data_IF_410557862582
#
_entry.id   IF_410557862582
#
_cell.length_a   1.000
_cell.length_b   1.000
_cell.length_c   1.000
_cell.angle_alpha   90.00
_cell.angle_beta   90.00
_cell.angle_gamma   90.00
#
_symmetry.space_group_name_H-M   'P 1'
#
loop_
_entity.id
_entity.type
_entity.pdbx_description
1 polymer ?
#
# COMPACT_ATOMS: atom_id res chain seq x y z
N UNK A 1 2.25 14.02 17.62
CA UNK A 1 2.95 13.14 18.12
C UNK A 1 2.99 11.90 16.30
N UNK A 2 3.86 11.47 15.84
CA UNK A 2 3.93 10.90 14.62
C UNK A 2 4.57 9.20 14.67
N UNK A 3 3.75 8.24 14.19
CA UNK A 3 4.75 7.11 14.66
C UNK A 3 5.27 6.65 13.12
N UNK A 4 6.74 6.29 13.17
CA UNK A 4 7.55 5.85 12.06
C UNK A 4 7.66 4.37 11.86
N UNK A 5 7.73 3.80 10.78
CA UNK A 5 7.61 2.51 10.81
C UNK A 5 8.38 2.29 9.64
N UNK A 6 9.55 1.08 9.34
CA UNK A 6 10.34 0.47 8.51
C UNK A 6 10.44 -0.80 8.47
N UNK A 7 10.73 -1.46 7.29
CA UNK A 7 11.12 -2.79 7.23
C UNK A 7 11.78 -3.34 5.61
N UNK A 8 12.02 -3.96 5.79
CA UNK A 8 12.89 -4.53 4.96
C UNK A 8 12.61 -5.94 4.59
N UNK A 9 12.01 -6.89 3.37
CA UNK A 9 11.75 -7.86 3.12
C UNK A 9 12.89 -8.97 2.10
N UNK A 10 13.28 -9.99 2.34
CA UNK A 10 13.99 -10.90 1.34
C UNK A 10 13.48 -12.01 1.07
N UNK A 11 12.97 -11.80 -0.74
CA UNK A 11 12.35 -13.07 -1.43
C UNK A 11 13.22 -13.56 -2.28
N UNK A 12 13.00 -14.84 -2.30
CA UNK A 12 13.96 -15.80 -2.87
C UNK A 12 13.55 -16.17 -4.30
N UNK A 13 13.31 -14.99 -4.75
CA UNK A 13 12.68 -14.86 -6.24
C UNK A 13 13.40 -14.53 -7.18
N UNK A 14 13.69 -14.20 -8.93
CA UNK A 14 14.14 -13.21 -9.82
C UNK A 14 13.94 -12.52 -9.38
N UNK A 15 14.48 -11.13 -9.81
CA UNK A 15 14.23 -9.76 -9.49
C UNK A 15 12.71 -9.45 -10.74
N UNK A 16 12.67 -9.66 -12.06
CA UNK A 16 11.77 -10.18 -13.01
C UNK A 16 10.52 -10.72 -12.25
N UNK A 17 10.52 -11.63 -11.71
CA UNK A 17 9.37 -12.21 -11.23
C UNK A 17 8.56 -11.24 -10.12
N UNK A 18 9.71 -10.75 -9.03
CA UNK A 18 9.08 -10.18 -7.91
C UNK A 18 8.82 -9.07 -8.64
N UNK A 19 9.55 -8.02 -9.58
CA UNK A 19 8.63 -7.04 -10.03
C UNK A 19 7.71 -6.93 -11.06
N UNK A 20 6.92 -7.94 -11.31
CA UNK A 20 5.41 -8.04 -12.30
C UNK A 20 4.94 -8.46 -11.05
N UNK A 21 5.25 -8.85 -10.07
CA UNK A 21 4.53 -9.24 -9.01
C UNK A 21 4.20 -8.36 -8.25
N UNK A 22 4.67 -7.34 -7.59
CA UNK A 22 4.39 -5.64 -7.19
C UNK A 22 4.18 -4.89 -8.04
N UNK A 23 3.96 -5.38 -9.53
CA UNK A 23 3.03 -4.47 -10.05
C UNK A 23 1.76 -4.04 -10.03
N UNK A 24 1.33 -6.02 -9.75
CA UNK A 24 -0.39 -6.33 -10.09
C UNK A 24 -0.71 -5.07 -8.33
N UNK A 25 -1.35 -4.84 -8.84
CA UNK A 25 -2.18 -3.97 -7.31
C UNK A 25 -3.19 -4.77 -7.12
N UNK A 26 -4.33 -5.21 -7.67
CA UNK A 26 -5.24 -6.33 -7.12
C UNK A 26 -4.34 -7.43 -6.31
N UNK A 27 -3.21 -8.28 -6.63
CA UNK A 27 -2.00 -9.38 -5.80
C UNK A 27 -2.15 -8.60 -4.19
N UNK A 28 -1.17 -7.05 -4.79
CA UNK A 28 -0.83 -6.40 -3.97
C UNK A 28 -1.61 -5.94 -2.77
N UNK A 29 -3.31 -5.68 -2.88
CA UNK A 29 -4.37 -5.24 -2.34
C UNK A 29 -4.56 -6.33 -0.78
N UNK A 30 -4.19 -7.95 -1.73
CA UNK A 30 -4.61 -9.20 -1.32
C UNK A 30 -4.12 -9.45 -0.29
N UNK A 31 -2.72 -9.06 -0.15
CA UNK A 31 -1.69 -9.10 1.02
C UNK A 31 -1.83 -8.05 1.66
N UNK A 32 -2.48 -7.34 1.69
CA UNK A 32 -2.49 -6.12 2.74
C UNK A 32 -3.89 -6.39 3.67
N UNK A 33 -4.18 -7.07 4.67
CA UNK A 33 -4.72 -7.41 5.78
C UNK A 33 -5.88 -6.05 6.08
N UNK A 34 -7.33 -6.45 5.66
CA UNK A 34 -8.04 -5.79 5.76
C UNK A 34 -8.79 -4.44 4.84
N UNK A 35 -7.90 -4.81 3.53
CA UNK A 35 -8.01 -3.92 2.78
C UNK A 35 -9.51 -4.12 1.81
N UNK A 36 -9.87 -2.99 1.59
CA UNK A 36 -11.51 -3.39 0.98
C UNK A 36 -11.43 -2.34 -0.17
N UNK A 37 -12.68 -2.59 -0.87
CA UNK A 37 -12.80 -1.65 -1.75
C UNK A 37 -11.50 -0.86 -2.56
N UNK A 38 -10.55 -1.74 -2.91
CA UNK A 38 -9.61 -1.27 -3.95
C UNK A 38 -10.88 -1.18 -5.46
N UNK A 39 -10.24 0.33 -5.73
CA UNK A 39 -10.91 0.58 -7.11
C UNK A 39 -9.84 1.66 -7.72
N UNK A 40 -9.56 0.98 -8.56
CA UNK A 40 -8.43 1.96 -10.07
C UNK A 40 -9.00 3.67 -10.20
N UNK A 41 -8.21 4.74 -9.92
CA UNK A 41 -8.63 5.73 -10.02
C UNK A 41 -8.23 6.55 -11.56
N UNK A 42 -7.20 6.22 -11.80
CA UNK A 42 -6.18 6.07 -12.94
C UNK A 42 -5.06 5.40 -13.15
N UNK A 43 -4.19 5.61 -14.40
CA UNK A 43 -3.08 4.74 -14.45
C UNK A 43 -2.12 5.10 -13.29
N UNK A 44 -1.45 3.41 -12.79
CA UNK A 44 -0.74 4.49 -11.42
C UNK A 44 -1.78 5.32 -10.33
N UNK A 45 -2.88 5.06 -10.03
CA UNK A 45 -3.30 5.68 -8.86
C UNK A 45 -4.76 4.91 -8.42
N UNK A 46 -4.39 4.66 -7.02
CA UNK A 46 -5.70 3.38 -6.68
C UNK A 46 -6.34 4.67 -5.42
N UNK A 47 -7.63 4.01 -4.94
CA UNK A 47 -8.49 4.39 -3.69
C UNK A 47 -8.65 2.35 -2.97
N UNK A 48 -7.95 2.71 -1.85
CA UNK A 48 -9.27 2.01 -0.77
C UNK A 48 -9.24 2.10 0.28
N UNK A 49 -10.17 0.85 1.02
CA UNK A 49 -10.16 1.26 2.64
C UNK A 49 -9.52 -0.15 3.04
N UNK A 50 -8.73 0.65 4.41
CA UNK A 50 -8.37 0.00 5.43
C UNK A 50 -9.29 -0.05 6.70
N UNK A 51 -9.45 -1.17 7.07
CA UNK A 51 -9.79 -1.50 8.60
C UNK A 51 -9.09 -2.57 8.86
N UNK A 52 -8.83 -1.69 9.80
CA UNK A 52 -8.09 -3.09 11.24
C UNK A 52 -8.75 -3.04 12.34
N UNK A 53 -8.64 -4.20 12.91
CA UNK A 53 -9.24 -4.41 14.09
C UNK A 53 -8.27 -4.64 15.07
N UNK A 54 -8.25 -3.48 16.12
CA UNK A 54 -7.40 -3.30 17.47
C UNK A 54 -8.16 -3.81 18.78
N UNK A 55 -8.12 -4.71 19.26
CA UNK A 55 -8.95 -4.99 20.59
C UNK A 55 -10.01 -4.90 20.34
N UNK A 56 -10.62 -3.72 21.02
CA UNK A 56 -12.23 -3.78 20.70
C UNK A 56 -12.65 -2.53 20.08
N UNK A 57 -11.69 -1.69 19.21
CA UNK A 57 -11.68 -0.84 18.83
C UNK A 57 -11.25 -1.26 16.73
N UNK A 58 -12.77 -0.80 15.86
CA UNK A 58 -12.71 -0.74 14.09
C UNK A 58 -11.88 0.21 14.02
N UNK A 59 -10.50 0.27 13.38
CA UNK A 59 -10.37 1.66 12.33
C UNK A 59 -10.23 1.14 11.17
N UNK A 60 -10.82 2.47 10.50
CA UNK A 60 -10.76 2.29 9.18
C UNK A 60 -10.08 3.75 8.37
N UNK A 61 -9.37 3.41 7.48
CA UNK A 61 -8.94 4.56 6.81
C UNK A 61 -9.27 4.35 5.18
N UNK A 62 -9.35 5.51 4.79
CA UNK A 62 -9.58 5.68 2.97
C UNK A 62 -8.18 6.29 2.45
N UNK A 63 -7.73 5.33 2.05
CA UNK A 63 -6.54 5.53 1.26
C UNK A 63 -6.68 5.66 -0.52
N UNK A 64 -5.06 6.67 -0.40
CA UNK A 64 -4.59 6.85 -2.27
C UNK A 64 -3.83 6.50 -1.94
N UNK A 65 -3.53 4.96 -2.74
CA UNK A 65 -2.02 4.55 -3.21
C UNK A 65 -2.09 5.43 -4.78
N UNK A 66 -0.39 5.97 -5.18
CA UNK A 66 -0.06 6.29 -5.83
C UNK A 66 1.30 5.71 -6.75
N UNK A 67 1.45 5.51 -7.92
CA UNK A 67 2.96 4.54 -8.06
C UNK A 67 3.42 6.29 -8.37
N UNK A 68 4.97 6.21 -7.80
CA UNK A 68 5.29 7.33 -8.09
C UNK A 68 6.84 7.04 -9.03
N UNK A 69 6.71 5.64 -9.06
CA UNK A 69 8.24 5.63 -9.80
C UNK A 69 7.69 3.97 -10.51
N UNK A 70 8.45 3.69 -11.71
CA UNK A 70 8.60 2.81 -12.37
C UNK A 70 9.81 2.55 -13.38
N UNK A 71 10.74 1.42 -12.81
CA UNK A 71 11.73 1.46 -13.75
C UNK A 71 11.93 -0.03 -13.46
N UNK A 72 11.32 -0.67 -14.87
CA UNK A 72 11.54 -2.69 -14.83
C UNK A 72 12.95 -2.61 -15.34
N UNK A 73 13.18 -3.92 -14.56
CA UNK A 73 12.88 -4.85 -13.18
C UNK A 73 13.29 -4.46 -12.06
N UNK A 74 13.65 -2.74 -12.03
CA UNK A 74 14.68 -2.60 -11.07
C UNK A 74 13.90 -2.07 -10.10
N UNK A 75 13.17 -1.28 -10.39
CA UNK A 75 12.40 -0.40 -8.96
C UNK A 75 11.11 -0.05 -9.56
N UNK A 76 10.80 -0.43 -8.15
CA UNK A 76 9.07 0.31 -8.23
C UNK A 76 9.32 1.30 -6.99
N UNK A 77 8.38 2.27 -6.93
CA UNK A 77 7.94 2.94 -5.92
C UNK A 77 6.52 3.62 -5.88
N UNK A 78 5.68 3.20 -4.30
CA UNK A 78 4.48 4.03 -4.53
C UNK A 78 4.42 4.60 -2.83
N UNK A 79 3.74 5.31 -3.43
CA UNK A 79 3.14 6.34 -2.00
C UNK A 79 1.85 6.23 -1.23
N UNK A 80 1.29 5.76 -0.30
CA UNK A 80 0.12 5.54 0.50
C UNK A 80 -0.19 6.75 1.20
N UNK A 81 -1.09 7.53 1.32
CA UNK A 81 -1.78 8.53 1.70
C UNK A 81 -3.13 8.35 2.37
N UNK A 82 -3.70 8.64 3.46
CA UNK A 82 -5.39 8.21 3.47
C UNK A 82 -5.74 8.75 5.18
N UNK A 83 -6.85 9.02 5.44
CA UNK A 83 -7.25 10.03 6.38
C UNK A 83 -8.04 8.80 7.55
N UNK A 84 -8.21 8.40 8.52
CA UNK A 84 -9.06 7.98 9.64
C UNK A 84 -10.23 8.56 9.11
N UNK A 85 -11.65 7.39 9.62
CA UNK A 85 -12.71 7.24 8.61
C UNK A 85 -13.69 7.27 10.34
N UNK A 86 -14.38 8.71 10.82
CA UNK A 86 -14.76 9.06 11.82
C UNK A 86 -13.77 9.56 13.00
N UNK A 87 -12.22 9.29 12.76
CA UNK A 87 -11.22 9.78 14.10
C UNK A 87 -10.90 11.04 13.28
N UNK A 88 -10.18 11.62 13.98
CA UNK A 88 -8.98 12.65 13.58
C UNK A 88 -7.52 12.44 13.12
N UNK A 89 -7.22 11.91 12.39
CA UNK A 89 -5.88 10.69 11.96
C UNK A 89 -5.31 11.13 10.43
N UNK A 90 -4.46 10.60 10.02
CA UNK A 90 -3.82 10.57 8.50
C UNK A 90 -2.44 9.81 8.70
N UNK A 91 -2.07 8.83 7.37
CA UNK A 91 -1.52 7.76 7.17
C UNK A 91 -0.22 8.65 6.08
N UNK A 92 0.30 8.13 6.04
CA UNK A 92 1.49 8.01 5.20
C UNK A 92 2.51 7.32 4.77
N UNK A 93 2.58 6.08 4.03
CA UNK A 93 3.61 5.27 3.76
C UNK A 93 3.96 5.59 2.34
N UNK A 94 5.35 5.00 1.59
CA UNK A 94 6.42 4.76 1.08
C UNK A 94 6.66 3.41 1.05
N UNK A 95 6.94 2.73 -0.06
CA UNK A 95 7.38 1.28 0.16
C UNK A 95 7.81 1.24 -1.36
N UNK A 96 8.59 0.82 -1.77
CA UNK A 96 9.23 0.16 -2.87
C UNK A 96 10.21 -0.92 -2.98
N UNK A 97 11.11 -1.51 -4.31
CA UNK A 97 11.45 -2.37 -4.66
C UNK A 97 12.81 -1.87 -4.89
N UNK A 98 13.83 -2.46 -4.28
CA UNK A 98 15.47 -1.75 -4.56
C UNK A 98 16.54 -2.92 -4.87
#
# INVERSE_FOLDING_TARGET
MALQTSGQIRVDLDRATVFETVRNPVWLAQCIPGCKDLRELSDGRYSAVLTNEVGFITLSFKVIVEVVKIDPPRAIEAKITGDAIGLVGRVQATAGLE
#
